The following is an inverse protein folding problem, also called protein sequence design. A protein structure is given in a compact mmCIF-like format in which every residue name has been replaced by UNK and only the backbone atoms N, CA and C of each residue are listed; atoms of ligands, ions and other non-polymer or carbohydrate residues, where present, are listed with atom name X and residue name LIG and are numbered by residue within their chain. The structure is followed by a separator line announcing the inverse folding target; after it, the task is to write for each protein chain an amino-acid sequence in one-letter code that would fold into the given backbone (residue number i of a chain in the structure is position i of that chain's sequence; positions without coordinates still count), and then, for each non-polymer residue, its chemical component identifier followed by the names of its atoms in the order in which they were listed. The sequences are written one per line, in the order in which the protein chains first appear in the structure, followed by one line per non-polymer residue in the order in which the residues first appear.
data_IF_047383383252
#
_entry.id   IF_047383383252
#
_cell.length_a   1.000
_cell.length_b   1.000
_cell.length_c   1.000
_cell.angle_alpha   90.00
_cell.angle_beta   90.00
_cell.angle_gamma   90.00
#
_symmetry.space_group_name_H-M   'P 1'
#
loop_
_entity.id
_entity.type
_entity.pdbx_description
1 polymer ?
#
# COMPACT_ATOMS: atom_id res chain seq x y z
N UNK A 1 1.76 -0.21 -4.82
CA UNK A 1 1.43 0.08 -6.73
C UNK A 1 1.50 -0.88 -7.53
N UNK A 2 1.35 -0.56 -8.85
CA UNK A 2 1.88 -1.35 -10.02
C UNK A 2 3.47 -0.86 -10.35
N UNK A 3 3.95 -1.61 -11.47
CA UNK A 3 5.15 -0.89 -12.32
C UNK A 3 4.97 0.09 -12.98
N UNK A 4 4.18 0.81 -12.90
CA UNK A 4 3.99 1.73 -14.32
C UNK A 4 4.15 3.17 -13.22
N UNK A 5 4.61 3.74 -13.34
CA UNK A 5 5.45 5.15 -12.96
C UNK A 5 6.95 5.12 -12.88
N UNK A 6 7.60 6.50 -12.33
CA UNK A 6 8.96 6.06 -11.44
C UNK A 6 8.68 5.15 -10.38
N UNK A 7 9.83 5.20 -9.89
CA UNK A 7 10.08 4.09 -8.08
C UNK A 7 9.36 5.27 -7.33
N UNK A 8 9.96 6.47 -7.59
CA UNK A 8 10.10 7.55 -6.20
C UNK A 8 8.29 8.16 -6.48
N UNK A 9 7.96 8.04 -7.87
CA UNK A 9 6.18 8.26 -7.87
C UNK A 9 5.42 7.25 -7.15
N UNK A 10 5.63 6.15 -7.08
CA UNK A 10 5.17 4.98 -7.06
C UNK A 10 5.09 5.14 -5.30
N UNK A 11 6.07 4.85 -4.59
CA UNK A 11 6.78 5.30 -3.78
C UNK A 11 5.96 6.44 -2.39
N UNK A 12 5.96 7.40 -3.36
CA UNK A 12 5.45 8.97 -2.26
C UNK A 12 3.86 8.46 -2.64
N UNK A 13 3.10 7.73 -3.74
CA UNK A 13 1.78 7.03 -3.96
C UNK A 13 1.29 6.59 -3.01
N UNK A 14 2.05 5.03 -2.71
CA UNK A 14 1.63 4.87 -1.66
C UNK A 14 1.92 4.62 -0.31
N UNK A 15 2.93 5.71 0.13
CA UNK A 15 3.28 6.31 1.87
C UNK A 15 1.78 7.42 1.80
N UNK A 16 1.42 7.92 0.77
CA UNK A 16 0.32 8.80 1.00
C UNK A 16 -1.15 8.22 1.46
N UNK A 17 -0.92 6.83 0.28
CA UNK A 17 -1.96 6.21 0.78
C UNK A 17 -2.16 5.28 1.79
N UNK A 18 -1.44 4.66 2.62
CA UNK A 18 -1.09 4.15 4.05
C UNK A 18 -1.51 5.04 5.23
N UNK A 19 -0.86 6.86 5.08
CA UNK A 19 -0.85 7.54 5.58
C UNK A 19 -2.24 8.10 5.47
N UNK A 20 -3.03 8.63 4.84
CA UNK A 20 -4.75 8.43 4.14
C UNK A 20 -5.15 7.42 5.35
N UNK A 21 -5.16 5.94 4.89
CA UNK A 21 -5.75 5.24 5.29
C UNK A 21 -5.45 4.88 7.42
N UNK A 22 -3.99 5.20 7.36
CA UNK A 22 -4.14 5.49 8.70
C UNK A 22 -5.12 6.34 9.86
N UNK A 23 -4.86 7.97 9.31
CA UNK A 23 -6.03 8.95 9.58
C UNK A 23 -6.89 8.49 9.62
N UNK A 24 -7.75 7.54 8.54
CA UNK A 24 -9.15 7.08 8.43
C UNK A 24 -9.69 6.87 10.17
N UNK A 25 -8.47 5.27 9.85
CA UNK A 25 -8.87 4.25 11.34
C UNK A 25 -9.24 5.10 12.44
N UNK A 26 -7.61 5.84 12.63
CA UNK A 26 -7.65 6.69 13.89
C UNK A 26 -9.17 7.58 13.55
N UNK A 27 -9.56 8.25 13.04
CA UNK A 27 -10.88 9.03 13.05
C UNK A 27 -12.22 8.16 13.27
N UNK A 28 -12.26 6.30 12.94
CA UNK A 28 -13.04 5.77 13.00
C UNK A 28 -13.27 4.99 15.02
N UNK A 29 -11.84 5.94 15.73
CA UNK A 29 -12.13 5.45 17.05
C UNK A 29 -10.61 4.30 17.50
N UNK A 30 -9.79 3.71 16.33
CA UNK A 30 -8.78 3.00 16.68
C UNK A 30 -7.47 3.90 17.40
N UNK A 31 -7.00 3.37 18.17
CA UNK A 31 -6.05 4.19 19.13
C UNK A 31 -4.82 4.32 18.07
N UNK A 32 -4.08 5.21 18.39
CA UNK A 32 -3.07 5.46 17.02
C UNK A 32 -1.60 4.35 17.47
N UNK A 33 -1.72 4.10 18.67
CA UNK A 33 -0.54 3.66 18.92
C UNK A 33 -0.47 2.26 18.44
N UNK A 34 -1.87 2.00 17.92
CA UNK A 34 -2.54 0.17 17.27
C UNK A 34 -2.56 -0.02 16.36
N UNK A 35 -1.69 1.36 15.19
CA UNK A 35 -1.69 1.30 13.94
C UNK A 35 -0.68 1.95 13.05
N UNK A 36 0.15 1.05 12.22
CA UNK A 36 0.93 1.88 11.89
C UNK A 36 0.95 1.71 10.21
N UNK A 37 1.23 2.72 9.25
CA UNK A 37 1.32 1.87 8.06
C UNK A 37 2.61 2.76 7.43
N UNK A 38 2.65 1.61 6.53
CA UNK A 38 3.85 1.53 5.60
C UNK A 38 3.34 1.68 3.95
N UNK A 39 4.06 2.70 3.07
CA UNK A 39 3.84 2.35 1.47
C UNK A 39 5.24 1.41 0.89
N UNK A 40 5.14 0.88 0.06
CA UNK A 40 5.92 -0.17 -0.33
C UNK A 40 6.37 0.35 -2.03
N UNK A 41 5.33 1.43 -2.20
CA UNK A 41 5.86 1.31 -3.91
C UNK A 41 5.52 0.23 -4.98
N UNK A 42 6.78 -0.03 -5.47
CA UNK A 42 6.05 -1.23 -6.74
C UNK A 42 7.05 -2.39 -6.04
N UNK A 43 8.01 -1.81 -4.79
CA UNK A 43 9.15 -2.94 -4.32
C UNK A 43 8.50 -4.37 -4.15
N UNK A 44 7.48 -4.82 -3.66
CA UNK A 44 6.75 -5.60 -3.51
C UNK A 44 5.43 -5.98 -3.99
N UNK A 45 5.86 -6.62 -5.17
CA UNK A 45 4.39 -6.74 -6.16
C UNK A 45 3.68 -8.68 -5.42
N UNK A 46 2.08 -8.27 -5.98
CA UNK A 46 1.65 -9.68 -5.50
C UNK A 46 2.10 -10.69 -7.00
N UNK A 47 1.87 -10.03 -7.43
CA UNK A 47 2.12 -10.67 -8.46
C UNK A 47 3.73 -10.53 -9.62
N UNK A 48 5.09 -11.16 -9.84
CA UNK A 48 5.55 -11.01 -10.34
C UNK A 48 5.13 -11.03 -11.72
N UNK A 49 5.35 -9.91 -12.67
CA UNK A 49 5.32 -9.59 -13.97
C UNK A 49 5.49 -8.39 -14.11
N UNK A 50 6.17 -8.39 -15.66
CA UNK A 50 6.99 -7.87 -16.92
C UNK A 50 6.92 -8.19 -18.24
N UNK A 51 6.22 -7.55 -18.92
CA UNK A 51 5.12 -6.46 -18.65
C UNK A 51 3.69 -7.67 -18.03
N UNK A 52 2.84 -6.70 -17.42
CA UNK A 52 1.58 -7.12 -16.98
C UNK A 52 0.32 -6.55 -17.66
N UNK A 53 -0.20 -7.84 -17.54
CA UNK A 53 -1.64 -7.34 -17.94
C UNK A 53 -2.26 -6.72 -16.78
N UNK A 54 -3.79 -6.13 -17.60
CA UNK A 54 -4.40 -4.75 -16.46
C UNK A 54 -4.73 -5.48 -15.19
N UNK A 55 -5.08 -6.62 -15.24
CA UNK A 55 -5.86 -7.33 -13.68
C UNK A 55 -4.20 -7.81 -13.00
N UNK A 56 -3.58 -8.13 -14.11
CA UNK A 56 -2.56 -8.50 -12.82
C UNK A 56 -2.01 -7.08 -11.95
N UNK A 57 -1.88 -6.13 -12.82
CA UNK A 57 -1.84 -4.77 -12.35
C UNK A 57 -2.55 -4.33 -11.54
N UNK A 58 -3.77 -4.28 -11.62
CA UNK A 58 -5.13 -4.22 -9.98
C UNK A 58 -4.69 -4.92 -9.23
N UNK A 59 -3.89 -6.47 -8.97
CA UNK A 59 -4.26 -7.15 -8.27
C UNK A 59 -2.38 -6.44 -6.80
N UNK A 60 -1.04 -6.00 -8.30
CA UNK A 60 -0.15 -5.39 -7.14
C UNK A 60 -0.94 -4.07 -6.86
N UNK A 61 -1.86 -2.81 -7.17
CA UNK A 61 -2.25 -1.87 -6.83
C UNK A 61 -3.31 -2.24 -5.57
N UNK A 62 -3.03 -2.68 -4.37
CA UNK A 62 -3.63 -3.07 -3.28
C UNK A 62 -3.08 -2.33 -2.16
N UNK A 63 -3.87 -2.57 -0.91
CA UNK A 63 -4.18 -1.90 0.62
C UNK A 63 -3.87 -2.91 1.23
N UNK A 64 -2.77 -3.80 2.10
CA UNK A 64 -2.91 -4.80 2.75
C UNK A 64 -2.90 -4.45 4.41
N UNK A 65 -4.15 -5.00 5.20
CA UNK A 65 -3.84 -5.24 6.74
C UNK A 65 -3.65 -6.71 7.73
N UNK A 66 -2.71 -6.33 7.67
CA UNK A 66 -2.27 -7.45 9.23
C UNK A 66 -2.50 -6.74 10.35
N UNK A 67 -3.03 -8.05 11.02
CA UNK A 67 -3.37 -7.97 12.37
C UNK A 67 -1.63 -9.25 13.24
N UNK A 68 -1.02 -8.06 13.52
CA UNK A 68 -0.23 -8.56 14.29
C UNK A 68 -0.44 -8.37 16.15
N UNK A 69 -0.43 -10.28 16.57
CA UNK A 69 -0.36 -10.48 17.58
C UNK A 69 1.13 -9.81 18.56
N UNK A 70 0.59 -9.50 19.81
CA UNK A 70 1.99 -8.71 21.32
C UNK A 70 2.78 -10.01 21.05
#
# INVERSE_FOLDING_TARGET
TDSRGSDKYNMNLSDRRAKSTVQYLISKGIAKDRISGQGFGESEPKVACKPCNEEQYAQNRRSEFLIVKE
#
